data_IF_584925844335
#
_entry.id   IF_584925844335
#
_cell.length_a   1.000
_cell.length_b   1.000
_cell.length_c   1.000
_cell.angle_alpha   90.00
_cell.angle_beta   90.00
_cell.angle_gamma   90.00
#
_symmetry.space_group_name_H-M   'P 1'
#
loop_
_entity.id
_entity.type
_entity.pdbx_description
1 polymer ?
#
# COMPACT_ATOMS: atom_id res chain seq x y z
N UNK A 1 26.49 26.03 -19.68
CA UNK A 1 25.40 25.88 -18.65
C UNK A 1 24.90 24.73 -18.34
N UNK A 2 25.20 23.57 -18.59
CA UNK A 2 25.23 22.34 -18.33
C UNK A 2 25.46 22.33 -16.29
N UNK A 3 26.64 22.79 -16.61
CA UNK A 3 26.52 22.43 -14.79
C UNK A 3 25.38 23.11 -13.89
N UNK A 4 24.93 24.46 -14.38
CA UNK A 4 24.03 25.08 -13.21
C UNK A 4 22.64 24.70 -13.41
N UNK A 5 22.24 23.55 -14.29
CA UNK A 5 20.73 23.04 -14.25
C UNK A 5 21.24 21.85 -13.77
N UNK A 6 22.49 21.16 -13.86
CA UNK A 6 22.77 19.55 -12.99
C UNK A 6 22.66 20.10 -11.21
N UNK A 7 23.35 20.81 -10.95
CA UNK A 7 23.93 21.30 -10.00
C UNK A 7 22.54 21.83 -9.01
N UNK A 8 21.11 22.72 -9.87
CA UNK A 8 19.92 22.41 -9.18
C UNK A 8 18.98 21.58 -9.37
N UNK A 9 19.72 19.94 -10.53
CA UNK A 9 18.54 19.28 -10.02
C UNK A 9 19.45 18.19 -8.74
N UNK A 10 20.67 18.09 -9.17
CA UNK A 10 21.53 17.87 -7.81
C UNK A 10 20.63 18.47 -6.57
N UNK A 11 20.47 19.44 -5.98
CA UNK A 11 20.01 19.80 -4.54
C UNK A 11 19.00 19.88 -4.16
N UNK A 12 17.70 19.83 -5.43
CA UNK A 12 16.62 18.79 -5.12
C UNK A 12 16.09 17.60 -5.05
N UNK A 13 17.31 16.96 -5.90
CA UNK A 13 16.68 15.38 -5.47
C UNK A 13 16.55 15.06 -4.13
N UNK A 14 17.82 15.35 -2.49
CA UNK A 14 17.15 14.78 -1.38
C UNK A 14 15.76 14.97 -0.95
N UNK A 15 15.15 16.68 -1.33
CA UNK A 15 13.90 16.86 -1.07
C UNK A 15 12.88 16.25 -1.59
N UNK A 16 12.94 15.51 -2.78
CA UNK A 16 11.86 15.02 -3.55
C UNK A 16 12.09 13.65 -3.00
N UNK A 17 13.04 12.90 -3.22
CA UNK A 17 13.88 11.41 -2.54
C UNK A 17 12.79 11.40 -1.65
N UNK A 18 13.14 12.30 -0.41
CA UNK A 18 12.62 12.15 1.32
C UNK A 18 10.94 12.05 0.96
N UNK A 19 10.47 12.98 0.01
CA UNK A 19 8.84 12.86 -0.15
C UNK A 19 8.25 11.59 -0.79
N UNK A 20 8.53 11.27 -1.89
CA UNK A 20 8.89 10.31 -2.75
C UNK A 20 8.72 8.61 -1.58
N UNK A 21 9.26 8.82 -0.38
CA UNK A 21 9.81 7.43 0.27
C UNK A 21 8.96 8.25 1.32
N UNK A 22 8.57 9.08 1.46
CA UNK A 22 7.68 9.75 2.71
C UNK A 22 6.09 9.14 1.99
N UNK A 23 5.06 9.56 0.60
CA UNK A 23 4.53 9.02 -0.09
C UNK A 23 4.17 7.62 -0.29
N UNK A 24 5.28 6.73 -0.61
CA UNK A 24 5.28 5.64 -0.53
C UNK A 24 4.97 4.70 0.75
N UNK A 25 5.60 4.97 2.10
CA UNK A 25 5.15 4.51 3.46
C UNK A 25 3.39 4.54 3.39
N UNK A 26 3.47 6.20 3.21
CA UNK A 26 1.84 6.13 3.56
C UNK A 26 0.67 5.54 2.60
N UNK A 27 1.02 5.35 1.43
CA UNK A 27 0.41 5.00 0.65
C UNK A 27 0.67 2.97 0.66
N UNK A 28 1.33 2.66 0.88
CA UNK A 28 1.53 1.28 1.09
C UNK A 28 1.26 0.62 2.82
N UNK A 29 1.23 1.53 3.86
CA UNK A 29 0.20 1.72 4.90
C UNK A 29 -1.19 1.72 4.86
N UNK A 30 -1.78 2.59 3.76
CA UNK A 30 -3.02 2.68 3.13
C UNK A 30 -3.36 1.31 1.91
N UNK A 31 -2.72 0.78 1.37
CA UNK A 31 -3.11 -0.33 0.59
C UNK A 31 -2.76 -1.60 1.46
N UNK A 32 -2.28 -1.74 2.28
CA UNK A 32 -1.93 -3.05 3.43
C UNK A 32 -3.41 -3.47 4.36
N UNK A 33 -3.62 -2.27 4.66
CA UNK A 33 -5.05 -2.03 5.39
C UNK A 33 -6.30 -3.00 4.39
N UNK A 34 -6.20 -2.34 3.35
CA UNK A 34 -7.05 -3.27 2.27
C UNK A 34 -6.46 -4.64 2.15
N UNK A 35 -5.71 -4.88 1.87
CA UNK A 35 -5.03 -6.19 1.81
C UNK A 35 -5.67 -7.02 3.02
N UNK A 36 -5.66 -6.81 3.74
CA UNK A 36 -5.61 -7.75 4.95
C UNK A 36 -6.77 -8.34 5.16
N UNK A 37 -7.51 -7.18 5.40
CA UNK A 37 -9.01 -7.23 5.42
C UNK A 37 -9.86 -8.25 4.53
N UNK A 38 -9.52 -8.11 3.21
CA UNK A 38 -9.90 -9.12 1.58
C UNK A 38 -9.19 -10.67 2.28
N UNK A 39 -8.00 -10.77 2.56
CA UNK A 39 -7.83 -11.68 2.56
C UNK A 39 -8.50 -12.60 3.90
N UNK A 40 -8.49 -11.61 5.42
CA UNK A 40 -9.25 -12.45 6.44
C UNK A 40 -11.02 -12.88 5.97
N UNK A 41 -11.27 -12.30 5.36
CA UNK A 41 -12.55 -12.77 4.84
C UNK A 41 -12.79 -13.73 4.17
N UNK A 42 -11.37 -14.01 2.99
CA UNK A 42 -11.23 -14.86 2.11
C UNK A 42 -10.97 -16.54 2.67
N UNK A 43 -10.00 -16.30 3.64
CA UNK A 43 -9.82 -17.30 4.58
C UNK A 43 -10.48 -17.78 5.51
N UNK A 44 -11.98 -16.77 6.22
CA UNK A 44 -12.78 -16.99 7.13
C UNK A 44 -14.06 -18.05 6.27
N UNK A 45 -14.20 -17.44 5.57
CA UNK A 45 -15.19 -18.14 4.13
C UNK A 45 -14.83 -19.51 3.92
N UNK A 46 -13.22 -19.74 3.66
CA UNK A 46 -12.52 -20.52 3.21
C UNK A 46 -12.82 -22.10 4.05
N UNK A 47 -12.61 -21.44 5.29
CA UNK A 47 -12.95 -22.23 6.81
C UNK A 47 -14.27 -22.34 6.86
N UNK A 48 -15.12 -21.68 6.75
CA UNK A 48 -16.66 -21.92 6.70
C UNK A 48 -17.30 -22.83 5.53
N UNK A 49 -16.32 -22.93 4.47
CA UNK A 49 -16.91 -23.65 3.24
C UNK A 49 -16.44 -25.37 3.49
N UNK A 50 -15.56 -25.66 4.33
CA UNK A 50 -14.84 -26.61 4.87
C UNK A 50 -15.58 -27.16 6.16
N UNK A 51 -15.95 -26.24 6.91
CA UNK A 51 -16.97 -26.42 7.96
C UNK A 51 -18.21 -27.04 7.62
N UNK A 52 -18.68 -26.41 6.04
CA UNK A 52 -20.43 -27.00 5.77
C UNK A 52 -21.26 -25.69 6.58
N UNK A 53 -20.88 -24.21 6.81
CA UNK A 53 -21.18 -23.47 7.81
C UNK A 53 -21.98 -23.03 6.59
N UNK A 54 -23.00 -22.31 6.33
CA UNK A 54 -23.62 -21.20 5.62
C UNK A 54 -22.08 -19.88 5.54
N UNK A 55 -22.10 -19.44 4.54
CA UNK A 55 -21.65 -17.91 4.18
C UNK A 55 -22.52 -16.76 5.00
N UNK A 56 -21.12 -16.24 6.03
CA UNK A 56 -22.31 -14.92 6.18
C UNK A 56 -23.09 -14.49 5.42
N UNK A 57 -24.47 -14.63 5.60
CA UNK A 57 -25.10 -13.22 4.68
C UNK A 57 -24.94 -12.17 5.44
N UNK A 58 -24.36 -11.24 4.82
CA UNK A 58 -24.09 -9.73 4.95
C UNK A 58 -25.48 -8.84 4.90
N UNK A 59 -26.38 -8.67 6.47
CA UNK A 59 -27.20 -7.76 6.07
C UNK A 59 -26.95 -6.40 6.31
#
# INVERSE_FOLDING_TARGET
>A
MDNWWLNAVWSLTPTVLIGLFFFFVLRSILRADRTERRIYQQIEDEERAKAGLPLREDS
#
